data_IF_505079418212
#
_entry.id   IF_505079418212
#
_cell.length_a   1.000
_cell.length_b   1.000
_cell.length_c   1.000
_cell.angle_alpha   90.00
_cell.angle_beta   90.00
_cell.angle_gamma   90.00
#
_symmetry.space_group_name_H-M   'P 1'
#
loop_
_entity.id
_entity.type
_entity.pdbx_description
1 polymer ?
#
# COMPACT_ATOMS: atom_id res chain seq x y z
N UNK A 1 38.91 -15.65 30.86
CA UNK A 1 37.73 -14.83 29.81
C UNK A 1 38.02 -14.82 28.42
N UNK A 2 38.28 -15.76 27.71
CA UNK A 2 38.04 -15.86 26.41
C UNK A 2 36.60 -16.51 26.43
N UNK A 3 36.35 -17.76 27.14
CA UNK A 3 35.05 -18.54 26.59
C UNK A 3 33.36 -17.08 26.93
N UNK A 4 33.57 -16.18 27.86
CA UNK A 4 32.69 -15.18 27.97
C UNK A 4 32.67 -14.43 27.08
N UNK A 5 33.99 -13.74 26.29
CA UNK A 5 33.54 -13.14 25.04
C UNK A 5 33.35 -13.85 23.91
N UNK A 6 33.31 -14.76 23.46
CA UNK A 6 33.08 -15.79 22.47
C UNK A 6 31.36 -16.04 23.16
N UNK A 7 31.16 -16.31 23.99
CA UNK A 7 29.89 -16.72 24.44
C UNK A 7 28.80 -15.02 24.15
N UNK A 8 29.22 -13.70 24.17
CA UNK A 8 29.09 -12.61 24.20
C UNK A 8 28.91 -12.31 22.72
N UNK A 9 29.92 -12.65 22.19
CA UNK A 9 29.53 -12.50 20.29
C UNK A 9 28.61 -13.47 19.39
N UNK A 10 28.67 -14.89 20.27
CA UNK A 10 27.36 -15.60 19.45
C UNK A 10 26.20 -15.06 20.19
N UNK A 11 25.72 -14.67 21.21
CA UNK A 11 24.30 -13.79 21.63
C UNK A 11 24.08 -12.57 20.93
N UNK A 12 25.10 -11.88 20.89
CA UNK A 12 24.98 -10.86 19.90
C UNK A 12 25.05 -10.65 18.23
N UNK A 13 25.37 -11.58 17.61
CA UNK A 13 24.96 -12.51 16.47
C UNK A 13 23.27 -13.02 16.42
N UNK A 14 23.18 -13.82 17.55
CA UNK A 14 22.11 -14.67 17.47
C UNK A 14 21.31 -13.07 17.48
N UNK A 15 20.69 -12.56 18.59
CA UNK A 15 19.92 -10.96 18.48
C UNK A 15 19.69 -10.49 17.43
N UNK A 16 21.09 -10.01 16.44
CA UNK A 16 21.19 -9.38 15.22
C UNK A 16 20.24 -10.31 14.40
N UNK A 17 20.26 -11.32 14.07
CA UNK A 17 19.96 -12.04 13.23
C UNK A 17 18.29 -12.30 13.55
N UNK A 18 17.62 -12.15 14.58
CA UNK A 18 16.41 -13.11 15.35
C UNK A 18 16.07 -11.44 14.95
N UNK A 19 16.66 -9.91 14.98
CA UNK A 19 15.92 -8.70 15.31
C UNK A 19 15.44 -8.28 13.06
N UNK A 20 16.74 -9.02 12.67
CA UNK A 20 16.68 -8.61 10.95
C UNK A 20 15.60 -9.22 10.56
N UNK A 21 15.29 -10.79 10.93
CA UNK A 21 14.14 -11.53 10.04
C UNK A 21 13.14 -11.15 10.90
N UNK A 22 12.90 -10.52 11.94
CA UNK A 22 11.36 -9.78 12.43
C UNK A 22 11.21 -8.55 11.91
N UNK A 23 12.11 -7.56 11.05
CA UNK A 23 12.11 -6.70 10.52
C UNK A 23 11.76 -6.66 9.04
N UNK A 24 12.53 -7.61 8.37
CA UNK A 24 12.10 -8.20 7.41
C UNK A 24 10.49 -8.77 7.35
N UNK A 25 10.14 -9.78 8.20
CA UNK A 25 8.64 -9.80 8.13
C UNK A 25 7.66 -8.93 8.54
N UNK A 26 7.78 -8.02 9.16
CA UNK A 26 6.85 -6.89 9.59
C UNK A 26 7.01 -6.05 8.47
N UNK A 27 8.13 -5.63 7.08
CA UNK A 27 8.20 -5.10 6.12
C UNK A 27 7.46 -5.54 5.39
N UNK A 28 7.52 -6.96 4.93
CA UNK A 28 7.03 -7.79 3.89
C UNK A 28 5.43 -7.92 4.62
N UNK A 29 4.58 -7.79 5.56
CA UNK A 29 3.47 -7.53 6.16
C UNK A 29 2.53 -6.31 5.70
N UNK A 30 3.76 -5.14 6.34
CA UNK A 30 2.74 -4.26 5.67
C UNK A 30 2.86 -3.59 4.31
N UNK A 31 3.30 -4.25 3.64
CA UNK A 31 3.97 -4.23 2.39
C UNK A 31 2.78 -5.13 1.79
N UNK A 32 2.58 -6.21 2.08
CA UNK A 32 1.17 -6.90 1.71
C UNK A 32 -0.21 -6.70 1.98
N UNK A 33 -0.24 -6.01 2.79
CA UNK A 33 -1.49 -5.43 3.54
C UNK A 33 -1.57 -3.93 2.23
N UNK A 34 -0.75 -3.11 2.16
CA UNK A 34 -1.26 -1.84 1.32
C UNK A 34 -1.21 -2.17 -0.03
N UNK A 35 -0.47 -3.46 -0.41
CA UNK A 35 -1.11 -3.90 -1.75
C UNK A 35 -2.37 -4.54 -2.13
N UNK A 36 -2.87 -5.26 -0.61
CA UNK A 36 -4.18 -5.72 -0.73
C UNK A 36 -5.03 -4.95 -0.85
N UNK A 37 -5.36 -3.47 -0.01
CA UNK A 37 -5.98 -2.78 0.07
C UNK A 37 -5.86 -2.25 -1.79
N UNK A 38 -4.90 -1.98 -2.54
CA UNK A 38 -4.81 -1.37 -3.51
C UNK A 38 -5.14 -2.15 -4.69
N UNK A 39 -5.16 -3.54 -4.35
CA UNK A 39 -5.82 -4.57 -4.91
C UNK A 39 -7.41 -4.32 -4.77
N UNK A 40 -7.90 -4.67 -3.43
CA UNK A 40 -9.42 -4.42 -3.28
C UNK A 40 -10.61 -3.27 -3.94
N UNK A 41 -9.44 -2.04 -4.07
CA UNK A 41 -10.09 -0.98 -4.25
C UNK A 41 -9.90 -0.75 -6.35
N UNK A 42 -8.91 -1.19 -6.62
CA UNK A 42 -8.83 -1.07 -7.77
C UNK A 42 -9.83 -1.88 -8.40
N UNK A 43 -10.31 -3.31 -8.00
CA UNK A 43 -11.00 -3.96 -7.94
C UNK A 43 -12.62 -3.58 -8.40
N UNK A 44 -12.84 -3.12 -7.12
CA UNK A 44 -14.34 -2.41 -7.12
C UNK A 44 -14.03 -0.96 -7.65
N UNK A 45 -13.53 -0.42 -8.10
CA UNK A 45 -13.02 0.90 -9.21
C UNK A 45 -13.53 0.54 -10.39
N UNK A 46 -13.04 -0.85 -10.90
CA UNK A 46 -12.88 -1.70 -12.06
C UNK A 46 -14.27 -1.81 -12.39
N UNK A 47 -15.03 -2.44 -11.37
CA UNK A 47 -16.47 -2.58 -11.56
C UNK A 47 -17.70 -1.35 -11.57
N UNK A 48 -17.36 -0.37 -10.38
CA UNK A 48 -18.18 1.09 -10.19
C UNK A 48 -17.75 1.85 -11.37
N UNK A 49 -16.61 1.87 -11.61
CA UNK A 49 -16.18 3.12 -12.98
C UNK A 49 -15.35 4.54 -12.14
N UNK A 50 -15.48 4.35 -10.76
CA UNK A 50 -15.03 5.16 -10.31
C UNK A 50 -13.95 4.87 -8.78
N UNK A 51 -13.51 6.16 -7.69
CA UNK A 51 -12.37 5.62 -6.36
C UNK A 51 -13.91 6.28 -5.63
N UNK A 52 -15.33 5.59 -4.96
CA UNK A 52 -15.84 5.75 -4.43
C UNK A 52 -15.41 6.57 -2.97
N UNK A 53 -16.19 7.41 -2.33
CA UNK A 53 -15.85 8.17 -1.65
C UNK A 53 -16.34 7.70 -0.31
N UNK A 54 -17.41 6.70 -0.08
CA UNK A 54 -17.08 5.95 1.47
C UNK A 54 -16.12 5.08 1.17
N UNK A 55 -16.04 4.05 0.69
CA UNK A 55 -14.73 3.37 0.52
C UNK A 55 -13.45 3.64 1.22
N UNK A 56 -13.10 5.28 0.36
CA UNK A 56 -11.67 5.87 0.30
C UNK A 56 -11.41 6.09 2.17
N UNK A 57 -12.79 6.39 2.44
CA UNK A 57 -12.60 7.07 3.62
C UNK A 57 -12.37 5.97 4.72
N UNK A 58 -13.02 4.60 4.49
CA UNK A 58 -13.29 3.53 5.44
C UNK A 58 -11.69 3.29 5.23
N UNK A 59 -10.98 2.86 4.14
CA UNK A 59 -9.61 1.98 4.12
C UNK A 59 -8.89 3.60 4.71
N UNK A 60 -8.68 4.95 4.78
CA UNK A 60 -8.18 6.14 5.22
C UNK A 60 -8.42 6.11 6.04
N UNK A 61 -8.97 5.83 7.61
CA UNK A 61 -9.30 4.89 8.64
C UNK A 61 -8.82 3.99 8.85
N UNK A 62 -8.70 2.90 8.06
CA UNK A 62 -7.99 1.32 8.33
C UNK A 62 -6.49 2.00 8.42
N UNK A 63 -5.40 2.25 7.78
CA UNK A 63 -4.66 2.70 7.42
C UNK A 63 -3.80 3.70 8.20
N UNK A 64 -4.67 5.02 9.11
CA UNK A 64 -4.30 5.44 10.26
C UNK A 64 -4.46 4.68 11.58
N UNK A 65 -5.40 3.38 11.57
CA UNK A 65 -5.53 2.71 12.80
C UNK A 65 -3.82 2.08 12.44
N UNK A 66 -3.57 1.50 11.57
CA UNK A 66 -2.18 1.02 11.72
C UNK A 66 -1.26 2.00 11.40
N UNK A 67 -1.23 3.55 11.77
CA UNK A 67 -0.26 4.18 11.87
C UNK A 67 0.27 4.59 10.69
N UNK A 68 -0.22 4.86 9.84
CA UNK A 68 0.53 4.80 8.01
C UNK A 68 -0.05 5.80 7.86
N UNK A 69 0.78 6.75 7.07
CA UNK A 69 0.38 8.50 6.61
C UNK A 69 0.25 8.23 4.90
N UNK A 70 -0.62 9.49 4.39
CA UNK A 70 -0.11 9.38 3.10
C UNK A 70 1.05 10.27 2.35
N UNK A 71 1.40 9.62 1.19
CA UNK A 71 2.81 9.91 0.67
C UNK A 71 2.28 10.77 -0.34
N UNK A 72 2.29 12.26 0.40
CA UNK A 72 1.60 13.58 -0.40
C UNK A 72 0.72 14.40 0.46
N UNK A 73 -0.15 14.86 -0.85
CA UNK A 73 -1.62 15.76 -0.14
C UNK A 73 -2.97 14.00 0.53
N UNK A 74 -2.60 12.93 0.20
CA UNK A 74 -3.66 11.81 0.82
C UNK A 74 -3.14 10.62 0.03
N UNK A 75 -3.45 9.67 0.67
CA UNK A 75 -3.19 8.28 0.19
C UNK A 75 -3.26 8.18 -1.09
N UNK A 76 -4.81 8.43 -1.60
CA UNK A 76 -5.16 8.24 -3.11
C UNK A 76 -4.57 9.24 -4.04
N UNK A 77 -3.85 9.86 -3.75
CA UNK A 77 -3.47 11.64 -4.63
C UNK A 77 -2.87 10.74 -6.32
N UNK A 78 -3.68 11.41 -7.20
CA UNK A 78 -3.34 10.82 -8.33
C UNK A 78 -4.50 9.70 -8.47
N UNK A 79 -5.43 9.25 -8.65
CA UNK A 79 -6.44 8.43 -8.93
C UNK A 79 -7.46 9.14 -9.72
N UNK A 80 -8.09 8.22 -10.38
CA UNK A 80 -9.36 9.08 -11.04
C UNK A 80 -9.88 7.60 -12.02
N UNK A 81 -11.18 7.92 -11.79
CA UNK A 81 -11.91 8.90 -11.76
C UNK A 81 -12.12 8.72 -10.18
N UNK A 82 -12.96 9.76 -9.64
CA UNK A 82 -13.30 10.31 -7.76
C UNK A 82 -14.65 10.96 -7.65
N UNK A 83 -15.26 10.49 -8.85
CA UNK A 83 -16.95 10.50 -8.50
C UNK A 83 -17.80 10.40 -9.20
N UNK A 84 -19.13 9.63 -8.97
CA UNK A 84 -19.75 8.82 -9.95
C UNK A 84 -20.01 9.69 -11.14
N UNK A 85 -20.31 11.23 -10.82
CA UNK A 85 -20.50 12.09 -11.76
C UNK A 85 -19.31 12.04 -12.82
N UNK A 86 -18.15 11.38 -12.61
CA UNK A 86 -17.19 11.12 -13.81
C UNK A 86 -16.66 9.97 -14.04
N UNK A 87 -17.57 8.70 -13.99
CA UNK A 87 -17.13 7.43 -14.32
C UNK A 87 -17.01 6.56 -15.54
N UNK A 88 -15.99 6.31 -15.14
CA UNK A 88 -15.30 5.67 -16.76
C UNK A 88 -16.32 4.65 -17.00
N UNK A 89 -16.99 4.34 -18.07
CA UNK A 89 -17.70 3.48 -18.72
C UNK A 89 -17.48 2.78 -19.64
N UNK A 90 -17.33 1.33 -19.43
CA UNK A 90 -16.99 0.25 -20.57
C UNK A 90 -17.19 0.68 -21.89
N UNK A 91 -18.88 1.33 -22.05
CA UNK A 91 -19.06 1.42 -23.39
C UNK A 91 -18.29 2.01 -24.21
N UNK A 92 -17.62 3.05 -23.43
CA UNK A 92 -16.49 4.19 -24.04
C UNK A 92 -14.87 3.76 -24.04
N UNK A 93 -14.58 2.85 -23.62
CA UNK A 93 -13.54 1.97 -23.15
C UNK A 93 -12.75 2.72 -22.84
N UNK A 94 -13.45 3.48 -21.98
CA UNK A 94 -12.52 4.64 -20.61
C UNK A 94 -12.09 3.60 -19.49
N UNK A 95 -11.08 4.12 -18.96
CA UNK A 95 -10.07 3.28 -18.01
C UNK A 95 -10.61 4.30 -16.44
N UNK A 96 -10.03 3.37 -15.63
CA UNK A 96 -9.67 3.54 -14.13
C UNK A 96 -8.41 3.74 -13.91
N UNK A 97 -7.93 4.42 -12.91
CA UNK A 97 -6.36 4.71 -12.57
C UNK A 97 -6.45 5.30 -11.09
N UNK A 98 -5.63 4.16 -10.47
CA UNK A 98 -5.33 3.97 -8.87
C UNK A 98 -4.10 4.29 -8.59
N UNK A 99 -3.40 5.41 -7.76
CA UNK A 99 -2.52 5.50 -7.24
C UNK A 99 -2.56 5.31 -5.56
N UNK A 100 -1.90 4.87 -5.02
CA UNK A 100 -2.37 4.57 -3.56
C UNK A 100 -0.47 4.62 -2.82
N UNK A 101 0.17 5.83 -2.85
CA UNK A 101 1.03 5.93 -2.33
C UNK A 101 1.16 6.27 -0.24
N UNK A 102 1.95 5.91 0.70
CA UNK A 102 2.06 5.55 1.92
C UNK A 102 2.93 6.03 2.15
N UNK A 103 3.07 6.40 3.80
CA UNK A 103 4.53 6.12 4.76
C UNK A 103 4.09 4.49 5.28
N UNK A 104 4.39 4.05 5.23
CA UNK A 104 4.61 2.82 6.21
C UNK A 104 5.54 2.74 7.71
N UNK A 105 5.18 2.60 8.29
CA UNK A 105 5.79 2.14 10.04
C UNK A 105 7.56 2.92 9.64
N UNK A 106 8.15 3.05 10.69
CA UNK A 106 9.57 3.47 10.17
C UNK A 106 10.54 2.40 10.10
N UNK A 107 10.18 1.54 10.57
CA UNK A 107 11.69 0.16 9.92
C UNK A 107 10.98 -0.14 8.57
N UNK A 108 9.81 -0.35 8.29
CA UNK A 108 9.51 -0.55 7.19
C UNK A 108 9.85 0.47 5.89
N UNK A 109 9.53 2.05 6.10
CA UNK A 109 10.52 3.21 5.73
C UNK A 109 11.83 2.69 5.28
N UNK A 110 12.47 2.35 6.28
CA UNK A 110 14.15 1.98 5.99
C UNK A 110 13.95 0.90 5.34
N UNK A 111 13.72 -0.24 5.85
CA UNK A 111 13.84 -1.64 5.28
C UNK A 111 13.84 -1.30 3.42
N UNK A 112 12.22 -0.71 3.14
CA UNK A 112 11.87 -0.12 1.69
C UNK A 112 13.03 1.27 0.99
N UNK A 113 13.67 1.71 1.83
CA UNK A 113 14.96 2.52 1.68
C UNK A 113 16.14 1.87 1.03
N UNK A 114 16.27 0.53 1.65
CA UNK A 114 17.65 -0.13 1.03
C UNK A 114 17.51 -1.26 0.24
N UNK A 115 15.66 -1.49 0.19
CA UNK A 115 15.26 -2.50 -1.13
C UNK A 115 15.02 -1.84 -2.53
N UNK A 116 14.84 -1.14 -1.99
CA UNK A 116 13.60 -0.01 -3.71
C UNK A 116 13.86 1.54 -4.00
N UNK A 117 15.08 2.46 -2.23
CA UNK A 117 16.13 3.34 -2.57
C UNK A 117 14.60 4.16 -2.43
N UNK A 118 13.25 4.13 -2.11
CA UNK A 118 12.12 5.30 -1.45
C UNK A 118 11.58 4.58 -0.14
N UNK A 119 11.56 5.62 0.50
CA UNK A 119 10.83 5.41 1.80
C UNK A 119 9.60 5.47 2.05
N UNK A 120 8.54 5.30 0.69
CA UNK A 120 7.18 5.04 0.21
C UNK A 120 6.95 3.86 -0.36
N UNK A 121 5.95 3.46 0.35
CA UNK A 121 5.07 2.57 -0.75
C UNK A 121 4.14 2.97 -1.62
N UNK A 122 4.71 2.68 -2.73
CA UNK A 122 3.33 3.36 -3.57
C UNK A 122 3.20 2.15 -4.86
N UNK A 123 1.87 2.03 -5.12
CA UNK A 123 1.06 1.30 -6.27
C UNK A 123 0.35 2.39 -7.06
N UNK A 124 0.71 2.16 -8.35
CA UNK A 124 -0.04 2.72 -9.34
C UNK A 124 -0.69 1.57 -10.52
N UNK A 125 -2.17 1.93 -11.26
CA UNK A 125 -2.06 1.47 -12.25
C UNK A 125 -3.11 1.87 -12.87
N UNK A 126 -3.66 1.18 -13.88
CA UNK A 126 -4.73 1.83 -14.98
C UNK A 126 -5.30 0.20 -15.32
N UNK A 127 -6.87 0.26 -15.19
CA UNK A 127 -7.28 -0.87 -15.44
C UNK A 127 -8.47 -0.32 -16.87
N UNK A 128 -9.11 -0.94 -17.77
CA UNK A 128 -10.51 -0.49 -18.30
C UNK A 128 -11.38 -0.48 -17.34
N UNK A 129 -12.72 0.38 -17.51
CA UNK A 129 -13.86 0.22 -16.22
C UNK A 129 -14.80 -0.91 -17.36
N UNK A 130 -15.27 -1.84 -16.01
CA UNK A 130 -16.19 -3.05 -16.54
C UNK A 130 -17.57 -2.25 -16.78
N UNK A 131 -18.17 -1.28 -15.71
CA UNK A 131 -19.13 -0.59 -15.32
C UNK A 131 -19.93 -0.10 -16.73
N UNK A 132 -21.49 -0.81 -16.79
CA UNK A 132 -22.50 -0.38 -17.85
C UNK A 132 -23.56 0.15 -17.58
N UNK A 133 -23.68 1.27 -18.01
CA UNK A 133 -25.16 1.96 -17.91
C UNK A 133 -26.59 1.26 -18.39
N UNK A 134 -26.97 1.08 -17.74
CA UNK A 134 -28.55 0.59 -17.71
C UNK A 134 -29.60 1.99 -18.83
N UNK A 135 -29.31 2.33 -19.05
CA UNK A 135 -29.87 3.70 -19.27
C UNK A 135 -29.24 3.77 -20.95
N UNK A 136 -28.54 2.48 -21.70
CA UNK A 136 -28.17 3.29 -23.05
C UNK A 136 -28.77 2.09 -23.73
#
# INVERSE_FOLDING_TARGET
MTKLKVFLICLSVMVFVFSAIACVETYSLERSLARGVYTDLMDDMQDIGYLDSSLTAYYRGKMQDWGWTGAGADFFAGSYPMSETTRARKERAENVSLTLSIHPSKLSQWMNLLVEGEATFRFAGTRPSEYFDQGW
#
